data_IF_454984740771
#
_entry.id   IF_454984740771
#
_cell.length_a   1.000
_cell.length_b   1.000
_cell.length_c   1.000
_cell.angle_alpha   90.00
_cell.angle_beta   90.00
_cell.angle_gamma   90.00
#
_symmetry.space_group_name_H-M   'P 1'
#
loop_
_entity.id
_entity.type
_entity.pdbx_description
1 polymer ?
#
# COMPACT_ATOMS: atom_id res chain seq x y z
N UNK A 1 -10.47 0.35 -43.23
CA UNK A 1 -9.41 0.09 -42.15
C UNK A 1 -9.57 -1.02 -41.26
N UNK A 2 -8.75 -2.16 -41.38
CA UNK A 2 -9.28 -3.55 -41.30
C UNK A 2 -9.64 -3.51 -39.64
N UNK A 3 -11.16 -4.28 -39.26
CA UNK A 3 -11.43 -4.59 -38.14
C UNK A 3 -10.28 -5.56 -37.55
N UNK A 4 -9.63 -5.21 -37.12
CA UNK A 4 -8.63 -6.12 -36.27
C UNK A 4 -9.20 -7.17 -35.28
N UNK A 5 -9.18 -8.48 -35.53
CA UNK A 5 -10.27 -9.48 -34.83
C UNK A 5 -9.23 -9.17 -33.15
N UNK A 6 -10.30 -9.36 -32.37
CA UNK A 6 -10.33 -8.97 -31.37
C UNK A 6 -9.63 -10.38 -30.23
N UNK A 7 -9.04 -11.36 -30.91
CA UNK A 7 -8.19 -12.42 -30.56
C UNK A 7 -6.57 -11.80 -30.99
N UNK A 8 -6.01 -10.87 -31.67
CA UNK A 8 -4.96 -10.27 -31.72
C UNK A 8 -4.48 -8.76 -30.44
N UNK A 9 -5.56 -8.35 -30.39
CA UNK A 9 -5.54 -7.19 -29.31
C UNK A 9 -5.57 -8.03 -27.53
N UNK A 10 -6.37 -8.70 -27.90
CA UNK A 10 -6.38 -9.94 -26.45
C UNK A 10 -4.38 -10.23 -26.33
N UNK A 11 -4.50 -11.14 -27.95
CA UNK A 11 -2.86 -11.58 -27.48
C UNK A 11 -1.70 -10.24 -27.09
N UNK A 12 -2.42 -8.99 -27.94
CA UNK A 12 -1.30 -7.89 -27.22
C UNK A 12 -1.36 -7.49 -26.10
N UNK A 13 -2.60 -7.84 -25.47
CA UNK A 13 -2.89 -7.27 -24.10
C UNK A 13 -2.28 -8.00 -23.12
N UNK A 14 -2.22 -9.08 -23.65
CA UNK A 14 -1.47 -10.39 -22.62
C UNK A 14 0.20 -10.48 -22.60
N UNK A 15 0.56 -10.20 -23.68
CA UNK A 15 1.88 -9.81 -23.95
C UNK A 15 2.77 -8.45 -23.38
N UNK A 16 1.45 -7.58 -23.60
CA UNK A 16 2.33 -6.43 -22.85
C UNK A 16 2.36 -6.61 -21.09
N UNK A 17 1.42 -7.06 -20.27
CA UNK A 17 1.05 -8.18 -19.00
C UNK A 17 2.41 -8.60 -18.80
N UNK A 18 2.74 -9.32 -19.67
CA UNK A 18 4.05 -10.85 -19.38
C UNK A 18 5.21 -9.63 -19.35
N UNK A 19 5.21 -8.55 -20.43
CA UNK A 19 6.71 -8.30 -20.11
C UNK A 19 6.89 -7.25 -20.13
N UNK A 20 5.52 -6.60 -19.18
CA UNK A 20 5.90 -5.69 -17.55
C UNK A 20 6.04 -6.65 -16.66
N UNK A 21 5.33 -7.58 -16.47
CA UNK A 21 6.36 -8.30 -15.40
C UNK A 21 7.51 -8.72 -15.36
N UNK A 22 7.80 -9.16 -16.15
CA UNK A 22 9.78 -9.47 -17.07
C UNK A 22 10.17 -8.31 -16.43
N UNK A 23 10.15 -7.08 -16.93
CA UNK A 23 10.76 -6.06 -16.93
C UNK A 23 11.04 -5.66 -15.26
N UNK A 24 9.82 -5.71 -14.65
CA UNK A 24 9.89 -6.21 -13.00
C UNK A 24 10.92 -6.73 -12.26
N UNK A 25 10.79 -7.99 -12.65
CA UNK A 25 11.74 -9.44 -12.40
C UNK A 25 12.66 -8.91 -12.76
N UNK A 26 13.34 -8.26 -13.51
CA UNK A 26 15.05 -8.34 -14.57
C UNK A 26 15.28 -6.93 -14.02
N UNK A 27 14.36 -5.77 -14.06
CA UNK A 27 15.34 -4.32 -13.29
C UNK A 27 14.92 -3.91 -11.68
N UNK A 28 13.72 -4.28 -11.40
CA UNK A 28 13.91 -4.01 -10.08
C UNK A 28 13.90 -5.52 -8.85
N UNK A 29 13.41 -5.96 -8.81
CA UNK A 29 14.07 -7.31 -8.04
C UNK A 29 15.66 -7.73 -7.95
N UNK A 30 16.45 -7.89 -8.49
CA UNK A 30 17.80 -7.86 -8.33
C UNK A 30 18.13 -6.42 -7.44
N UNK A 31 17.85 -5.79 -7.68
CA UNK A 31 18.71 -4.08 -7.06
C UNK A 31 17.87 -4.09 -5.43
N UNK A 32 16.69 -4.69 -5.40
CA UNK A 32 15.98 -4.44 -4.01
C UNK A 32 16.38 -5.66 -3.23
N UNK A 33 16.78 -6.46 -3.32
CA UNK A 33 17.35 -7.64 -2.55
C UNK A 33 18.64 -7.62 -2.21
N UNK A 34 19.05 -6.74 -2.15
CA UNK A 34 20.50 -6.45 -1.92
C UNK A 34 21.13 -5.34 -0.49
N UNK A 35 20.00 -4.45 -0.75
CA UNK A 35 20.14 -3.26 -0.20
C UNK A 35 19.27 -3.33 1.39
N UNK A 36 19.71 -2.39 2.39
CA UNK A 36 19.10 -1.68 3.77
C UNK A 36 18.07 -0.98 3.47
N UNK A 37 17.76 -1.18 4.74
CA UNK A 37 16.04 -0.35 4.74
C UNK A 37 16.15 1.00 4.38
N UNK A 38 17.60 1.79 4.44
CA UNK A 38 17.01 3.29 4.67
C UNK A 38 17.24 3.92 3.02
N UNK A 39 17.95 2.90 2.08
CA UNK A 39 18.10 3.24 0.81
C UNK A 39 16.68 3.01 -0.24
N UNK A 40 16.10 1.35 0.74
CA UNK A 40 15.28 0.71 -0.46
C UNK A 40 13.90 1.72 -0.83
N UNK A 41 13.45 2.65 -0.48
CA UNK A 41 12.34 3.79 -0.65
C UNK A 41 12.98 4.70 -1.65
N UNK A 42 14.13 4.83 -1.45
CA UNK A 42 14.84 5.88 -2.47
C UNK A 42 15.13 5.30 -3.67
N UNK A 43 15.77 3.75 -3.67
CA UNK A 43 16.02 3.06 -5.24
C UNK A 43 14.38 2.60 -5.51
N UNK A 44 13.75 2.55 -4.69
CA UNK A 44 12.38 2.40 -5.21
C UNK A 44 11.59 3.35 -6.13
N UNK A 45 11.66 4.39 -5.75
CA UNK A 45 11.44 5.51 -6.17
C UNK A 45 12.28 5.48 -7.21
N UNK A 46 13.57 5.40 -7.55
CA UNK A 46 14.49 5.87 -8.61
C UNK A 46 14.12 4.89 -9.70
N UNK A 47 13.88 3.47 -9.23
CA UNK A 47 12.98 2.42 -10.16
C UNK A 47 11.92 2.83 -10.63
N UNK A 48 11.06 3.39 -10.15
CA UNK A 48 9.32 3.79 -10.00
C UNK A 48 9.66 4.83 -11.27
N UNK A 49 10.53 5.68 -11.38
CA UNK A 49 10.94 6.97 -12.79
C UNK A 49 11.19 6.32 -13.61
N UNK A 50 12.28 5.37 -13.76
CA UNK A 50 12.81 4.10 -15.47
C UNK A 50 11.66 3.87 -15.75
N UNK A 51 10.74 3.26 -14.55
CA UNK A 51 9.23 2.39 -15.27
C UNK A 51 8.09 3.29 -15.22
N UNK A 52 8.16 4.03 -14.97
CA UNK A 52 7.16 5.22 -15.62
C UNK A 52 8.14 5.61 -17.32
N UNK A 53 9.19 5.66 -17.64
CA UNK A 53 9.82 6.08 -18.83
C UNK A 53 10.08 4.79 -19.75
N UNK A 54 9.27 3.60 -19.77
CA UNK A 54 8.58 2.51 -20.56
C UNK A 54 7.02 2.98 -20.17
N UNK A 55 6.78 3.11 -19.52
CA UNK A 55 5.34 3.38 -19.46
C UNK A 55 5.23 4.65 -20.88
N UNK A 56 5.81 5.21 -20.51
CA UNK A 56 6.09 6.53 -21.70
C UNK A 56 5.78 5.70 -23.05
N UNK A 57 6.68 4.37 -23.64
CA UNK A 57 6.01 3.71 -24.84
C UNK A 57 4.99 2.81 -25.02
N UNK A 58 3.64 3.18 -23.70
CA UNK A 58 2.52 2.64 -23.75
C UNK A 58 1.52 3.64 -24.65
N UNK A 59 2.12 4.81 -24.89
CA UNK A 59 0.95 5.44 -25.69
C UNK A 59 0.97 5.15 -27.17
N UNK A 60 2.29 4.53 -27.55
CA UNK A 60 1.91 3.62 -29.01
C UNK A 60 1.00 2.03 -29.02
N UNK A 61 0.29 2.22 -27.80
CA UNK A 61 -0.84 1.57 -28.08
C UNK A 61 -2.07 1.89 -27.33
N UNK A 62 -2.25 3.23 -27.34
CA UNK A 62 -3.44 4.11 -26.98
C UNK A 62 -4.51 3.43 -28.00
N UNK A 63 -4.27 3.06 -29.04
CA UNK A 63 -5.38 2.07 -29.63
C UNK A 63 -6.01 1.35 -28.60
N UNK A 64 -5.26 0.32 -28.54
CA UNK A 64 -6.31 -0.27 -27.54
C UNK A 64 -6.68 0.05 -26.27
N UNK A 65 -6.50 1.08 -25.61
CA UNK A 65 -6.57 1.96 -24.58
C UNK A 65 -8.49 2.19 -24.88
N UNK A 66 -8.44 2.80 -26.55
CA UNK A 66 -9.63 3.55 -26.78
C UNK A 66 -10.57 2.54 -27.20
N UNK A 67 -10.27 1.15 -28.34
CA UNK A 67 -10.97 0.10 -29.20
C UNK A 67 -11.27 -0.92 -28.03
N UNK A 68 -10.61 -1.24 -27.38
CA UNK A 68 -10.33 -2.78 -27.15
C UNK A 68 -10.86 -2.92 -25.72
N UNK A 69 -10.08 -1.80 -24.60
CA UNK A 69 -9.94 -1.81 -23.38
C UNK A 69 -11.95 -0.97 -22.44
N UNK A 70 -12.50 -0.04 -23.70
CA UNK A 70 -13.67 0.60 -23.37
C UNK A 70 -14.57 -0.20 -23.76
N UNK A 71 -13.58 -1.56 -25.00
CA UNK A 71 -15.37 -2.43 -25.15
C UNK A 71 -15.62 -3.43 -24.22
N UNK A 72 -14.62 -3.78 -23.12
CA UNK A 72 -14.24 -4.69 -22.30
C UNK A 72 -14.62 -4.46 -21.04
N UNK A 73 -14.77 -3.32 -21.05
CA UNK A 73 -14.54 -2.37 -19.43
C UNK A 73 -13.31 -2.67 -18.14
N UNK A 74 -12.01 -2.88 -19.10
CA UNK A 74 -10.92 -3.29 -18.69
C UNK A 74 -10.37 -2.13 -18.11
N UNK A 75 -9.45 -2.53 -16.69
CA UNK A 75 -8.12 -1.08 -16.68
C UNK A 75 -7.78 -0.65 -17.79
N UNK A 76 -7.40 0.57 -17.62
CA UNK A 76 -6.44 0.87 -18.63
C UNK A 76 -4.93 0.38 -18.20
N UNK A 77 -4.03 0.57 -19.54
CA UNK A 77 -2.46 0.08 -19.66
C UNK A 77 -2.04 0.43 -18.52
N UNK A 78 -2.18 2.02 -18.27
CA UNK A 78 -1.39 2.43 -17.39
C UNK A 78 -1.77 1.92 -15.82
N UNK A 79 -2.85 2.25 -15.49
CA UNK A 79 -3.30 1.33 -14.41
C UNK A 79 -2.80 0.19 -14.13
N UNK A 80 -3.09 -0.85 -14.75
CA UNK A 80 -2.62 -2.08 -15.21
C UNK A 80 -0.96 -2.47 -14.95
N UNK A 81 -0.07 -1.29 -16.05
CA UNK A 81 1.43 -1.16 -15.23
C UNK A 81 2.05 -1.01 -14.10
N UNK A 82 0.83 0.15 -13.61
CA UNK A 82 1.21 0.47 -12.01
C UNK A 82 0.61 -0.18 -11.16
N UNK A 83 -0.44 -1.38 -10.93
CA UNK A 83 -0.85 -2.34 -10.51
C UNK A 83 0.56 -3.52 -10.60
N UNK A 84 0.80 -3.99 -12.12
CA UNK A 84 1.44 -4.85 -11.90
C UNK A 84 2.95 -4.29 -11.25
N UNK A 85 3.64 -3.42 -11.08
CA UNK A 85 4.84 -2.58 -10.42
C UNK A 85 4.42 -3.05 -9.20
N UNK A 86 3.70 -1.95 -8.38
CA UNK A 86 3.44 -2.04 -7.08
C UNK A 86 2.73 -3.68 -6.56
N UNK A 87 1.78 -4.51 -7.23
CA UNK A 87 1.51 -5.45 -6.79
C UNK A 87 2.80 -6.52 -6.70
N UNK A 88 3.72 -6.90 -7.63
CA UNK A 88 4.57 -7.56 -7.40
C UNK A 88 5.97 -6.65 -6.76
N UNK A 89 6.37 -6.09 -6.79
CA UNK A 89 7.74 -5.90 -6.32
C UNK A 89 7.55 -5.12 -4.44
N UNK A 90 6.41 -3.88 -4.33
CA UNK A 90 5.85 -3.74 -2.99
C UNK A 90 5.36 -5.21 -2.35
N UNK A 91 4.42 -5.39 -2.60
CA UNK A 91 4.26 -7.08 -1.34
C UNK A 91 5.23 -7.77 -1.41
N UNK A 92 5.89 -8.63 -2.23
CA UNK A 92 6.51 -9.25 -2.12
C UNK A 92 7.77 -9.11 -1.24
N UNK A 93 8.59 -7.77 -1.76
CA UNK A 93 9.35 -7.64 -0.34
C UNK A 93 9.20 -6.64 0.42
N UNK A 94 8.31 -6.45 0.61
CA UNK A 94 7.48 -5.37 1.91
C UNK A 94 7.28 -7.16 2.54
N UNK A 95 6.55 -7.96 2.52
CA UNK A 95 6.42 -8.92 3.19
C UNK A 95 7.27 -10.18 3.78
N UNK A 96 8.14 -9.99 3.22
CA UNK A 96 9.64 -11.14 3.57
C UNK A 96 9.96 -9.99 4.50
N UNK A 97 9.96 -8.94 4.41
CA UNK A 97 11.23 -7.92 4.98
C UNK A 97 10.01 -7.90 6.33
N UNK A 98 9.09 -7.71 6.53
CA UNK A 98 8.10 -7.61 7.78
C UNK A 98 8.22 -8.95 8.58
N UNK A 99 8.10 -10.44 7.22
CA UNK A 99 8.32 -11.47 8.35
C UNK A 99 9.30 -11.73 8.70
N UNK A 100 10.22 -11.06 8.21
CA UNK A 100 11.52 -11.58 8.95
C UNK A 100 11.83 -10.62 10.24
N UNK A 101 11.24 -9.16 10.59
CA UNK A 101 11.03 -8.68 11.41
C UNK A 101 9.89 -8.47 12.79
N UNK A 102 8.94 -9.12 11.72
CA UNK A 102 7.77 -9.63 13.23
C UNK A 102 8.34 -10.98 13.91
N UNK A 103 9.42 -11.72 13.30
CA UNK A 103 10.21 -12.83 14.76
C UNK A 103 10.90 -12.39 15.48
N UNK A 104 11.61 -11.23 15.15
CA UNK A 104 12.66 -10.20 15.26
C UNK A 104 11.97 -10.01 16.52
N UNK A 105 10.90 -9.28 16.30
CA UNK A 105 10.49 -8.01 17.25
C UNK A 105 8.98 -8.73 18.46
N UNK A 106 8.97 -10.36 18.11
CA UNK A 106 7.93 -11.19 18.88
C UNK A 106 8.97 -11.71 20.55
N UNK A 107 10.20 -11.54 19.75
CA UNK A 107 10.96 -12.10 21.00
C UNK A 107 11.63 -10.87 21.89
N UNK A 108 11.44 -9.59 21.54
CA UNK A 108 11.62 -8.47 22.69
C UNK A 108 10.66 -7.41 23.10
N UNK A 109 9.29 -8.08 22.78
CA UNK A 109 8.08 -7.18 23.29
C UNK A 109 7.03 -7.81 23.69
N UNK A 110 6.45 -7.74 24.65
CA UNK A 110 5.06 -8.00 25.40
C UNK A 110 3.95 -8.30 24.31
N UNK A 111 3.69 -9.12 24.24
CA UNK A 111 2.02 -9.31 23.29
C UNK A 111 1.58 -7.45 23.42
N UNK A 112 0.95 -7.51 24.46
CA UNK A 112 0.09 -6.21 23.80
C UNK A 112 1.18 -5.04 23.42
N UNK A 113 2.50 -4.88 23.88
CA UNK A 113 3.53 -4.02 23.41
C UNK A 113 3.30 -4.33 22.03
N UNK A 114 3.93 -5.43 21.61
CA UNK A 114 4.05 -6.04 20.43
C UNK A 114 2.69 -5.39 18.81
N UNK A 115 1.65 -5.60 19.70
CA UNK A 115 0.30 -5.15 19.12
C UNK A 115 0.44 -3.43 18.54
N UNK A 116 0.92 -3.32 20.05
CA UNK A 116 0.73 -1.78 19.78
C UNK A 116 1.94 -1.34 18.60
N UNK A 117 2.96 -1.97 18.89
CA UNK A 117 3.79 -1.45 17.91
C UNK A 117 3.50 -1.65 16.14
N UNK A 118 2.75 -3.33 15.77
CA UNK A 118 1.92 -3.41 15.04
C UNK A 118 1.32 -2.16 14.53
N UNK A 119 0.82 -1.61 15.28
CA UNK A 119 -0.40 -0.29 14.64
C UNK A 119 0.25 0.83 14.22
N UNK A 120 1.48 1.15 15.00
CA UNK A 120 2.32 2.33 15.14
C UNK A 120 3.14 1.95 14.00
N UNK A 121 3.41 1.13 13.47
CA UNK A 121 4.07 0.57 12.05
C UNK A 121 3.37 0.40 11.15
N UNK A 122 1.67 0.32 10.79
CA UNK A 122 0.87 0.25 10.06
C UNK A 122 0.51 1.86 9.64
N UNK A 123 0.46 2.51 10.48
CA UNK A 123 0.25 3.89 10.47
C UNK A 123 1.62 4.79 9.93
N UNK A 124 2.86 4.31 10.61
CA UNK A 124 4.03 4.54 9.56
C UNK A 124 4.08 4.15 8.14
N UNK A 125 3.78 3.10 7.92
CA UNK A 125 3.99 2.72 6.47
C UNK A 125 3.23 3.19 5.98
N UNK A 126 2.05 2.93 6.15
CA UNK A 126 0.84 4.17 5.47
C UNK A 126 0.75 5.77 5.35
N UNK A 127 1.63 6.34 5.89
CA UNK A 127 1.79 7.60 5.82
C UNK A 127 3.06 7.82 4.55
N UNK A 128 4.43 6.78 4.88
CA UNK A 128 5.64 6.93 3.92
C UNK A 128 5.32 6.32 2.78
N UNK A 129 4.22 5.70 2.49
CA UNK A 129 4.01 4.75 1.12
C UNK A 129 3.24 6.04 0.29
N UNK A 130 2.07 6.85 1.49
CA UNK A 130 1.48 7.93 0.46
C UNK A 130 2.19 9.05 -0.07
N UNK A 131 3.25 9.53 1.16
CA UNK A 131 4.70 10.01 1.20
C UNK A 131 5.00 10.18 -0.36
N UNK A 132 6.00 9.39 -0.37
CA UNK A 132 6.95 8.79 -1.42
C UNK A 132 6.37 8.05 -2.97
N UNK A 133 5.07 7.31 -2.87
CA UNK A 133 4.41 7.43 -4.12
C UNK A 133 3.63 8.40 -4.56
N UNK A 134 2.55 8.88 -3.61
CA UNK A 134 1.92 9.98 -4.19
C UNK A 134 1.02 9.52 -4.87
N UNK A 135 0.00 8.51 -3.92
CA UNK A 135 -1.22 7.86 -3.77
C UNK A 135 -1.99 8.64 -3.03
N UNK A 136 -3.26 7.89 -3.20
CA UNK A 136 -3.97 8.12 -1.87
C UNK A 136 -4.11 7.43 -0.75
N UNK A 137 -4.71 7.99 0.41
CA UNK A 137 -4.48 7.67 1.65
C UNK A 137 -5.08 6.04 1.99
N UNK A 138 -6.20 6.23 1.01
CA UNK A 138 -7.00 4.88 1.18
C UNK A 138 -6.05 3.72 0.23
N UNK A 139 -5.47 3.86 -1.15
CA UNK A 139 -4.74 3.01 -1.90
C UNK A 139 -3.62 2.77 -1.13
N UNK A 140 -3.00 3.82 -0.21
CA UNK A 140 -1.68 3.26 0.95
C UNK A 140 -2.45 2.31 1.45
N UNK A 141 -3.15 2.84 2.40
CA UNK A 141 -3.52 2.05 3.63
C UNK A 141 -3.94 0.69 3.19
N UNK A 142 -4.59 0.28 2.02
CA UNK A 142 -5.05 -0.55 1.43
C UNK A 142 -3.98 -1.85 0.82
N UNK A 143 -2.69 -1.03 0.47
CA UNK A 143 -1.80 -1.57 0.12
C UNK A 143 -0.71 -2.06 1.74
N UNK A 144 -0.96 -1.56 2.60
CA UNK A 144 -0.57 -2.11 4.08
C UNK A 144 -1.64 -3.10 4.30
N UNK A 145 -2.34 -2.94 4.51
CA UNK A 145 -3.25 -4.05 4.83
C UNK A 145 -2.88 -4.99 4.12
N UNK A 146 -2.68 -5.53 2.72
CA UNK A 146 -2.08 -6.26 1.98
C UNK A 146 -0.60 -6.74 2.32
N UNK A 147 0.17 -6.38 2.72
CA UNK A 147 1.64 -5.96 2.36
C UNK A 147 2.29 -6.28 3.94
N UNK A 148 1.75 -5.58 4.82
CA UNK A 148 2.56 -5.20 6.30
C UNK A 148 1.47 -6.32 7.07
N UNK A 149 0.93 -6.01 7.30
CA UNK A 149 -0.24 -6.35 8.44
C UNK A 149 -0.48 -7.81 8.45
N UNK A 150 -0.21 -8.90 7.20
CA UNK A 150 -0.77 -9.97 7.39
C UNK A 150 0.55 -11.00 7.89
N UNK A 151 2.01 -10.38 7.85
CA UNK A 151 3.09 -11.05 8.21
C UNK A 151 3.42 -10.66 9.83
N UNK A 152 2.84 -9.74 10.37
CA UNK A 152 3.09 -9.38 11.19
C UNK A 152 1.71 -9.87 12.24
N UNK A 153 0.65 -10.36 11.72
CA UNK A 153 -0.31 -11.14 12.63
C UNK A 153 -0.19 -12.32 12.78
N UNK A 154 -0.05 -12.64 11.31
CA UNK A 154 0.37 -14.64 11.84
C UNK A 154 1.73 -15.00 12.87
N UNK A 155 2.45 -13.87 13.02
CA UNK A 155 3.55 -14.42 13.85
C UNK A 155 3.22 -14.29 15.60
N UNK A 156 2.08 -13.13 15.37
CA UNK A 156 1.30 -13.09 16.59
C UNK A 156 0.57 -14.75 17.07
N UNK A 157 -0.10 -14.86 15.55
CA UNK A 157 -1.16 -15.82 16.37
C UNK A 157 -0.25 -17.20 16.25
N UNK A 158 0.76 -17.15 15.93
CA UNK A 158 1.91 -18.81 15.77
C UNK A 158 2.35 -18.87 17.60
N UNK A 159 2.50 -17.50 17.66
CA UNK A 159 3.23 -17.22 19.56
C UNK A 159 2.14 -17.49 20.42
N UNK A 160 1.15 -17.35 20.18
CA UNK A 160 0.11 -17.15 21.07
C UNK A 160 -0.58 -18.33 20.88
N UNK A 161 -0.96 -18.75 20.06
CA UNK A 161 -0.91 -20.91 20.33
C UNK A 161 0.45 -21.26 21.06
N UNK A 162 1.37 -21.57 20.23
CA UNK A 162 2.89 -22.05 21.26
C UNK A 162 2.84 -21.98 22.68
N UNK A 163 2.36 -20.39 23.14
CA UNK A 163 2.79 -19.99 24.53
C UNK A 163 0.94 -20.33 25.10
N UNK A 164 0.42 -21.70 24.41
CA UNK A 164 -1.25 -21.79 25.01
C UNK A 164 -1.76 -20.44 25.66
N UNK A 165 -1.27 -19.20 25.36
CA UNK A 165 -2.43 -18.10 25.66
C UNK A 165 -3.36 -18.36 25.48
N UNK A 166 -4.54 -18.89 26.69
CA UNK A 166 -5.48 -18.81 26.37
C UNK A 166 -7.01 -17.23 26.05
N UNK A 167 -8.18 -17.71 25.07
CA UNK A 167 -8.05 -16.31 24.28
C UNK A 167 -8.80 -15.28 25.23
N UNK A 168 -9.18 -15.72 26.40
CA UNK A 168 -8.95 -14.86 27.48
C UNK A 168 -8.18 -13.59 27.66
N UNK A 169 -6.93 -13.68 27.72
CA UNK A 169 -5.61 -12.87 26.98
C UNK A 169 -6.22 -12.09 25.99
N UNK A 170 -6.52 -12.91 24.84
CA UNK A 170 -6.66 -12.38 23.11
C UNK A 170 -7.83 -11.26 23.40
N UNK A 171 -8.68 -12.09 24.50
CA UNK A 171 -9.81 -11.15 24.16
C UNK A 171 -9.17 -9.53 25.30
N UNK A 172 -9.28 -9.52 25.64
CA UNK A 172 -8.23 -8.29 26.83
C UNK A 172 -7.63 -7.47 26.20
N UNK A 173 -6.21 -8.16 25.11
CA UNK A 173 -5.97 -7.42 24.30
C UNK A 173 -6.65 -6.68 22.81
N UNK A 174 -7.88 -7.61 22.90
CA UNK A 174 -8.66 -6.96 21.48
C UNK A 174 -9.34 -5.63 22.26
N UNK A 175 -10.03 -6.15 23.48
CA UNK A 175 -10.71 -4.63 24.17
C UNK A 175 -9.79 -3.97 24.92
N UNK A 176 -8.90 -3.96 25.15
CA UNK A 176 -8.07 -2.29 25.16
C UNK A 176 -8.10 -1.91 23.23
N UNK A 177 -7.70 -2.42 22.53
CA UNK A 177 -7.69 -1.56 20.95
C UNK A 177 -9.05 -1.22 21.26
N UNK A 178 -10.25 -1.47 21.15
CA UNK A 178 -11.42 -1.32 20.81
C UNK A 178 -11.64 0.09 21.72
N UNK A 179 -11.36 0.55 23.22
CA UNK A 179 -11.12 1.29 23.91
C UNK A 179 -10.13 2.56 23.22
N UNK A 180 -9.26 2.25 23.05
CA UNK A 180 -8.73 3.37 22.20
C UNK A 180 -8.65 3.81 20.90
N UNK A 181 -9.45 2.98 20.39
CA UNK A 181 -10.55 3.53 19.10
C UNK A 181 -11.37 4.16 19.76
N UNK A 182 -12.42 3.41 20.10
CA UNK A 182 -13.69 4.96 20.87
C UNK A 182 -13.23 6.05 21.75
N UNK A 183 -11.83 6.14 21.85
CA UNK A 183 -11.04 7.19 22.66
C UNK A 183 -10.82 7.94 21.47
N UNK A 184 -10.25 7.60 20.32
CA UNK A 184 -10.18 8.21 18.98
C UNK A 184 -11.50 8.98 18.53
N UNK A 185 -12.28 8.27 18.57
CA UNK A 185 -13.82 8.63 17.87
C UNK A 185 -14.26 9.34 19.04
N UNK A 186 -14.01 9.55 20.00
CA UNK A 186 -14.25 10.51 21.19
C UNK A 186 -13.77 11.74 21.28
N UNK A 187 -12.35 12.26 20.75
CA UNK A 187 -11.26 13.40 20.33
C UNK A 187 -11.89 13.98 18.91
N UNK A 188 -12.27 12.88 17.70
CA UNK A 188 -12.33 13.09 16.57
C UNK A 188 -14.07 13.51 17.22
N UNK A 189 -15.16 13.51 17.77
CA UNK A 189 -16.09 14.32 17.55
C UNK A 189 -16.41 15.15 18.60
N UNK A 190 -15.44 15.65 19.31
CA UNK A 190 -15.01 16.99 19.98
C UNK A 190 -14.50 17.94 18.86
N UNK A 191 -13.74 17.41 17.46
CA UNK A 191 -13.59 18.51 16.71
C UNK A 191 -15.10 19.60 15.57
N UNK A 192 -16.30 19.48 16.37
CA UNK A 192 -16.72 20.38 15.82
C UNK A 192 -16.51 21.56 15.49
N UNK A 193 -16.43 22.30 14.22
CA UNK A 193 -16.49 23.66 13.91
C UNK A 193 -17.13 24.43 14.86
N UNK A 194 -17.69 24.69 15.47
CA UNK A 194 -17.76 26.00 16.34
C UNK A 194 -16.91 26.98 17.10
N UNK A 195 -15.82 26.70 16.73
CA UNK A 195 -14.87 27.89 17.38
C UNK A 195 -14.18 28.75 16.60
N UNK A 196 -15.20 29.09 14.94
CA UNK A 196 -14.83 29.98 13.47
C UNK A 196 -15.85 30.80 13.21
N UNK A 197 -16.67 31.72 14.02
CA UNK A 197 -16.91 32.65 13.76
C UNK A 197 -16.64 34.27 14.71
N UNK A 198 -16.34 35.13 13.64
CA UNK A 198 -16.56 36.40 13.47
C UNK A 198 -15.96 37.22 14.51
N UNK A 199 -14.39 37.97 13.98
CA UNK A 199 -13.98 39.20 14.43
C UNK A 199 -13.14 39.69 13.49
N UNK A 200 -14.28 40.33 12.66
CA UNK A 200 -14.18 41.11 11.50
C UNK A 200 -15.28 42.00 11.03
N UNK A 201 -15.70 43.35 11.73
CA UNK A 201 -15.94 44.38 11.49
C UNK A 201 -14.74 45.52 11.30
N UNK A 202 -14.72 45.84 10.32
CA UNK A 202 -14.51 47.16 10.04
C UNK A 202 -15.74 47.55 9.54
N UNK A 203 -15.81 48.99 10.48
CA UNK A 203 -16.66 50.07 9.41
C UNK A 203 -15.99 51.60 10.20
N UNK A 204 -15.80 52.55 9.30
CA UNK A 204 -15.65 53.96 9.98
C UNK A 204 -16.51 54.51 9.07
N UNK A 205 -16.61 55.77 9.35
CA UNK A 205 -17.70 56.81 8.84
C UNK A 205 -18.86 57.48 10.22
N UNK A 206 -18.97 58.69 10.94
CA UNK A 206 -18.74 59.63 10.43
C UNK A 206 -18.56 60.39 11.41
#
# INVERSE_FOLDING_TARGET
MAVQKNHYCQEMYNGFKTTLAECVRAMVLPHLTQKKSDHFFKELVRMWSNYCTTIRFVTFFSYLDRCYLEQYKLPSLNDTAATSFFGTVILEDTYAYYSKRSSEWIMHYSLPDYLAKVQETMEKETKRLAHYLCISDEDSLHFCLQAVSPPLMQTYDSYAREKNIGGELLLQTYKVNSTVEDELLARCSGLTLDGCSDNSSFNGTK
#
